data_IF_534714781313
#
_entry.id   IF_534714781313
#
_cell.length_a   1.000
_cell.length_b   1.000
_cell.length_c   1.000
_cell.angle_alpha   90.00
_cell.angle_beta   90.00
_cell.angle_gamma   90.00
#
_symmetry.space_group_name_H-M   'P 1'
#
loop_
_entity.id
_entity.type
_entity.pdbx_description
1 polymer ?
#
# COMPACT_ATOMS: atom_id res chain seq x y z
N UNK A 1 33.69 -13.29 -12.21
CA UNK A 1 32.50 -13.16 -12.89
C UNK A 1 31.05 -12.21 -12.51
N UNK A 2 30.90 -11.10 -13.17
CA UNK A 2 29.72 -10.11 -12.64
C UNK A 2 28.60 -10.59 -13.32
N UNK A 3 27.45 -10.82 -12.32
CA UNK A 3 26.38 -10.61 -12.61
C UNK A 3 25.44 -9.76 -13.44
N UNK A 4 25.41 -9.71 -14.60
CA UNK A 4 24.65 -8.84 -15.29
C UNK A 4 23.22 -8.54 -14.97
N UNK A 5 22.92 -7.33 -14.72
CA UNK A 5 21.72 -7.04 -13.78
C UNK A 5 20.40 -6.64 -15.38
N UNK A 6 20.02 -7.89 -15.71
CA UNK A 6 19.26 -8.03 -17.03
C UNK A 6 17.76 -8.35 -16.16
N UNK A 7 16.93 -7.54 -15.68
CA UNK A 7 15.75 -6.90 -15.67
C UNK A 7 15.21 -5.93 -15.93
N UNK A 8 14.28 -5.60 -16.84
CA UNK A 8 13.95 -4.37 -17.11
C UNK A 8 12.93 -3.93 -15.73
N UNK A 9 13.50 -2.95 -15.08
CA UNK A 9 12.94 -2.19 -13.80
C UNK A 9 11.73 -1.57 -14.76
N UNK A 10 10.33 -1.73 -14.64
CA UNK A 10 9.02 -0.35 -15.07
C UNK A 10 10.24 0.97 -14.89
N UNK A 11 10.63 1.52 -16.09
CA UNK A 11 11.64 2.28 -15.91
C UNK A 11 11.73 3.35 -14.75
N UNK A 12 12.69 3.58 -14.07
CA UNK A 12 12.75 4.43 -12.83
C UNK A 12 12.68 5.74 -12.91
N UNK A 13 11.95 6.15 -13.72
CA UNK A 13 12.09 7.68 -14.48
C UNK A 13 10.41 8.11 -14.33
N UNK A 14 9.56 7.37 -14.42
CA UNK A 14 7.75 7.59 -14.40
C UNK A 14 7.43 7.61 -13.01
N UNK A 15 7.07 9.10 -12.54
CA UNK A 15 6.45 9.29 -11.35
C UNK A 15 5.10 8.47 -10.92
N UNK A 16 5.49 7.23 -9.99
CA UNK A 16 4.13 6.12 -9.99
C UNK A 16 3.03 6.67 -8.78
N UNK A 17 2.02 6.84 -9.22
CA UNK A 17 1.04 7.67 -8.67
C UNK A 17 0.18 6.77 -8.02
N UNK A 18 -0.01 6.10 -6.62
CA UNK A 18 -0.77 5.55 -6.19
C UNK A 18 -2.15 6.37 -6.27
N UNK A 19 -3.28 5.33 -6.35
CA UNK A 19 -4.61 4.86 -6.39
C UNK A 19 -4.92 6.35 -5.89
N UNK A 20 -5.52 7.53 -5.60
CA UNK A 20 -5.58 8.64 -4.74
C UNK A 20 -6.59 7.98 -4.25
N UNK A 21 -7.56 7.90 -3.95
CA UNK A 21 -8.52 7.52 -2.85
C UNK A 21 -7.65 6.53 -1.55
N UNK A 22 -7.26 5.59 -2.56
CA UNK A 22 -6.38 4.69 -1.38
C UNK A 22 -5.23 5.63 -0.81
N UNK A 23 -4.37 6.49 -1.12
CA UNK A 23 -3.66 7.00 -0.62
C UNK A 23 -4.13 8.06 0.37
N UNK A 24 -4.94 8.73 -0.21
CA UNK A 24 -5.67 9.58 1.21
C UNK A 24 -6.43 9.05 1.99
N UNK A 25 -6.90 8.23 1.91
CA UNK A 25 -7.78 7.44 3.06
C UNK A 25 -6.65 6.45 4.57
N UNK A 26 -5.89 5.63 3.75
CA UNK A 26 -4.90 4.94 4.45
C UNK A 26 -3.47 5.12 4.40
N UNK A 27 -2.87 6.21 4.10
CA UNK A 27 -1.46 6.52 4.58
C UNK A 27 -1.84 7.17 5.74
N UNK A 28 -2.94 7.85 6.51
CA UNK A 28 -2.34 8.29 8.15
C UNK A 28 -2.77 7.08 8.77
N UNK A 29 -3.37 6.25 8.49
CA UNK A 29 -2.88 4.81 9.24
C UNK A 29 -2.16 4.33 9.95
N UNK A 30 -1.76 3.84 11.24
CA UNK A 30 -0.70 3.21 11.33
C UNK A 30 -0.78 1.93 11.32
N UNK A 31 0.38 1.30 11.28
CA UNK A 31 0.60 0.05 11.03
C UNK A 31 -0.89 -1.02 12.19
N UNK A 32 -0.84 -0.60 13.74
CA UNK A 32 -1.30 -1.06 14.20
C UNK A 32 -3.49 -1.02 13.53
N UNK A 33 -3.83 0.24 12.61
CA UNK A 33 -4.99 -0.57 12.50
C UNK A 33 -5.10 -1.32 11.38
N UNK A 34 -3.62 -1.68 10.70
CA UNK A 34 -3.38 -2.72 9.66
C UNK A 34 -3.83 -4.11 10.87
N UNK A 35 -2.72 -4.37 11.39
CA UNK A 35 -3.65 -5.53 12.95
C UNK A 35 -4.50 -5.14 13.11
N UNK A 36 -5.52 -4.83 13.69
CA UNK A 36 -6.67 -5.08 13.81
C UNK A 36 -7.29 -5.59 12.64
N UNK A 37 -7.23 -5.20 11.68
CA UNK A 37 -7.93 -5.53 10.11
C UNK A 37 -7.62 -6.78 9.83
N UNK A 38 -6.20 -7.28 10.06
CA UNK A 38 -5.71 -8.89 9.80
C UNK A 38 -6.23 -9.21 10.94
N UNK A 39 -6.77 -9.09 12.45
CA UNK A 39 -7.27 -9.64 13.47
C UNK A 39 -8.74 -10.03 13.56
N UNK A 40 -9.46 -9.23 13.09
CA UNK A 40 -10.89 -9.60 12.47
C UNK A 40 -11.24 -10.18 10.99
N UNK A 41 -9.85 -9.91 10.16
CA UNK A 41 -10.50 -11.03 9.30
C UNK A 41 -9.90 -12.63 9.88
N UNK A 42 -8.96 -12.54 10.58
CA UNK A 42 -8.71 -13.76 11.11
C UNK A 42 -10.15 -14.62 12.02
N UNK A 43 -10.53 -13.41 12.60
CA UNK A 43 -12.09 -14.12 13.35
C UNK A 43 -12.87 -14.00 12.56
N UNK A 44 -13.39 -13.51 11.40
CA UNK A 44 -14.24 -13.63 10.40
C UNK A 44 -14.23 -14.77 9.84
N UNK A 45 -13.31 -15.05 8.85
CA UNK A 45 -13.24 -15.61 8.15
C UNK A 45 -11.77 -16.78 7.52
N UNK A 46 -12.18 -17.93 7.70
CA UNK A 46 -10.83 -18.79 6.75
C UNK A 46 -10.63 -18.75 5.12
N UNK A 47 -11.45 -18.16 4.66
CA UNK A 47 -11.23 -18.08 2.77
C UNK A 47 -10.68 -16.65 2.73
N UNK A 48 -9.94 -16.43 1.46
CA UNK A 48 -8.88 -15.11 1.33
C UNK A 48 -10.48 -14.01 0.86
N UNK A 49 -11.18 -14.84 -0.33
CA UNK A 49 -12.12 -13.81 -0.67
C UNK A 49 -13.42 -13.71 0.40
N UNK A 50 -13.62 -12.20 0.28
CA UNK A 50 -14.84 -11.62 0.53
C UNK A 50 -15.47 -10.50 -0.28
N UNK A 51 -16.43 -10.35 -0.05
CA UNK A 51 -17.75 -9.80 -0.31
C UNK A 51 -17.58 -8.12 0.48
N UNK A 52 -18.58 -7.14 -0.12
CA UNK A 52 -18.44 -5.97 0.15
C UNK A 52 -18.61 -5.77 1.97
N UNK A 53 -20.14 -6.41 2.86
CA UNK A 53 -19.81 -6.57 3.89
C UNK A 53 -18.97 -7.35 5.05
N UNK A 54 -18.52 -8.60 4.30
CA UNK A 54 -17.25 -8.62 5.14
C UNK A 54 -16.34 -7.86 5.12
N UNK A 55 -15.63 -7.49 3.76
CA UNK A 55 -14.50 -6.41 3.88
C UNK A 55 -14.86 -4.73 4.78
N UNK A 56 -16.15 -4.65 4.53
CA UNK A 56 -16.34 -3.83 5.76
C UNK A 56 -16.19 -3.87 7.21
N UNK A 57 -16.50 -4.96 7.54
CA UNK A 57 -16.46 -5.74 8.74
C UNK A 57 -14.61 -5.69 9.27
N UNK A 58 -13.95 -6.00 8.11
CA UNK A 58 -12.40 -6.30 8.35
C UNK A 58 -11.92 -5.02 8.61
N UNK A 59 -11.99 -4.07 7.74
CA UNK A 59 -11.78 -2.80 7.88
C UNK A 59 -11.98 -1.81 9.15
N UNK A 60 -13.30 -2.37 9.34
CA UNK A 60 -14.05 -1.44 10.68
C UNK A 60 -14.38 -0.07 10.09
N UNK A 61 -14.76 -0.46 8.66
CA UNK A 61 -15.41 0.65 8.31
C UNK A 61 -16.90 0.57 7.69
N UNK A 62 -17.36 1.92 8.29
CA UNK A 62 -19.12 2.00 8.11
C UNK A 62 -19.59 2.79 6.93
N UNK A 63 -18.68 3.42 6.10
CA UNK A 63 -18.51 4.33 5.19
C UNK A 63 -18.72 3.39 3.72
N UNK A 64 -20.10 2.81 3.12
CA UNK A 64 -20.31 2.00 1.95
C UNK A 64 -19.74 2.58 0.91
N UNK A 65 -19.83 3.97 0.26
CA UNK A 65 -18.82 4.38 -0.55
C UNK A 65 -17.35 4.04 -0.38
N UNK A 66 -16.84 4.65 0.48
CA UNK A 66 -15.60 3.98 0.93
C UNK A 66 -14.97 2.78 0.50
N UNK A 67 -16.09 1.72 1.18
CA UNK A 67 -16.31 0.36 0.84
C UNK A 67 -16.05 -0.03 -0.68
N UNK A 68 -16.88 0.45 -1.09
CA UNK A 68 -17.30 0.16 -2.33
C UNK A 68 -16.01 0.58 -3.53
N UNK A 69 -15.57 1.41 -3.19
CA UNK A 69 -14.21 2.14 -3.84
C UNK A 69 -13.00 1.21 -3.61
N UNK A 70 -12.68 0.53 -2.21
CA UNK A 70 -12.00 -0.40 -2.07
C UNK A 70 -11.99 -1.61 -3.28
N UNK A 71 -13.50 -2.25 -2.90
CA UNK A 71 -13.82 -3.41 -3.92
C UNK A 71 -13.08 -2.94 -5.25
N UNK A 72 -14.16 -1.68 -5.87
CA UNK A 72 -13.88 -1.40 -6.97
C UNK A 72 -12.22 -1.15 -7.47
N UNK A 73 -11.19 -1.08 -6.61
CA UNK A 73 -10.01 -1.23 -6.54
C UNK A 73 -9.32 -2.47 -6.92
N UNK A 74 -9.71 -3.55 -6.01
CA UNK A 74 -9.38 -4.97 -5.56
C UNK A 74 -10.35 -5.87 -6.76
N UNK A 75 -11.42 -5.31 -6.89
CA UNK A 75 -11.64 -6.39 -7.98
C UNK A 75 -11.03 -7.32 -9.32
N UNK A 76 -11.24 -8.45 -9.90
CA UNK A 76 -10.37 -8.89 -10.98
C UNK A 76 -10.71 -8.36 -11.76
N UNK A 77 -10.17 -7.64 -13.21
CA UNK A 77 -10.52 -7.06 -13.75
C UNK A 77 -10.94 -8.24 -14.96
N UNK A 78 -10.90 -9.17 -14.89
CA UNK A 78 -11.54 -10.45 -15.59
C UNK A 78 -13.12 -10.54 -15.62
N UNK A 79 -13.74 -10.74 -16.37
CA UNK A 79 -15.38 -10.70 -16.05
C UNK A 79 -15.95 -12.21 -15.64
N UNK A 80 -15.55 -12.20 -14.01
CA UNK A 80 -16.20 -13.23 -13.87
C UNK A 80 -17.89 -13.46 -13.33
N UNK A 81 -18.40 -13.55 -14.06
CA UNK A 81 -19.98 -13.53 -14.07
C UNK A 81 -20.58 -14.11 -13.07
N UNK A 82 -20.21 -13.82 -11.55
CA UNK A 82 -21.01 -14.44 -10.20
C UNK A 82 -20.14 -13.97 -8.82
N UNK A 83 -19.82 -13.35 -9.26
CA UNK A 83 -19.04 -13.08 -7.67
C UNK A 83 -17.92 -11.54 -7.57
N UNK A 84 -18.99 -10.29 -6.98
CA UNK A 84 -17.94 -9.15 -6.69
C UNK A 84 -17.39 -9.50 -5.41
N UNK A 85 -16.41 -10.27 -5.20
CA UNK A 85 -15.42 -10.40 -4.10
C UNK A 85 -14.27 -10.10 -4.52
N UNK A 86 -13.47 -9.69 -3.53
CA UNK A 86 -11.96 -9.29 -3.30
C UNK A 86 -11.41 -10.24 -2.37
N UNK A 87 -9.77 -10.38 -2.82
CA UNK A 87 -8.54 -10.99 -2.48
C UNK A 87 -8.42 -10.32 -0.84
N UNK A 88 -8.57 -10.55 0.47
CA UNK A 88 -8.43 -10.08 1.52
C UNK A 88 -6.87 -10.01 1.80
N UNK A 89 -6.16 -10.86 1.25
CA UNK A 89 -4.35 -10.66 1.68
C UNK A 89 -4.07 -9.13 0.60
N UNK A 90 -4.82 -9.54 -0.92
CA UNK A 90 -3.99 -8.21 -1.09
C UNK A 90 -4.65 -6.47 -0.79
N UNK A 91 -5.55 -6.92 0.07
CA UNK A 91 -6.15 -5.23 0.60
C UNK A 91 -5.08 -5.71 1.94
N UNK A 92 -5.00 -6.56 3.04
CA UNK A 92 -4.29 -6.21 3.88
C UNK A 92 -2.34 -5.55 3.18
N UNK A 93 -2.20 -6.63 2.37
CA UNK A 93 -0.65 -5.98 2.14
C UNK A 93 -0.97 -4.62 1.21
N UNK A 94 -1.78 -4.32 0.86
CA UNK A 94 -1.72 -2.77 0.09
C UNK A 94 -1.93 -2.13 0.97
N UNK A 95 -2.24 -2.30 2.49
CA UNK A 95 -2.48 -1.50 3.72
C UNK A 95 -1.28 -1.19 4.20
N UNK A 96 -0.78 -2.18 4.38
CA UNK A 96 0.56 -2.53 5.01
C UNK A 96 1.56 -1.76 3.45
N UNK A 97 1.49 -1.78 2.73
CA UNK A 97 2.30 -1.24 1.62
C UNK A 97 2.11 0.75 1.71
N UNK A 98 1.19 1.05 1.98
CA UNK A 98 0.55 2.46 2.66
C UNK A 98 0.65 2.98 3.60
N UNK A 99 -0.15 2.61 4.54
CA UNK A 99 0.24 3.06 5.90
C UNK A 99 1.75 3.23 6.54
N UNK A 100 1.47 4.51 7.35
CA UNK A 100 2.62 5.09 8.82
C UNK A 100 3.06 2.97 9.43
N UNK A 101 4.40 2.70 9.13
CA UNK A 101 4.94 1.96 10.11
C UNK A 101 6.05 2.45 10.77
N UNK A 102 6.57 2.29 12.26
CA UNK A 102 7.46 3.01 13.03
C UNK A 102 9.07 2.27 12.18
N UNK A 103 9.08 1.36 10.96
CA UNK A 103 10.04 1.01 10.68
C UNK A 103 10.37 -0.15 9.49
N UNK A 104 10.76 -0.14 8.25
CA UNK A 104 10.61 -1.16 7.57
C UNK A 104 10.43 -3.09 7.77
N UNK A 105 11.56 -3.21 8.99
CA UNK A 105 11.44 -4.62 9.42
C UNK A 105 9.78 -4.99 10.09
N UNK A 106 8.98 -3.95 10.68
CA UNK A 106 7.92 -4.17 11.18
C UNK A 106 6.35 -4.28 10.19
N UNK A 107 6.73 -3.61 9.20
CA UNK A 107 6.61 -3.45 7.89
C UNK A 107 6.32 -5.15 7.37
N UNK A 108 7.24 -5.15 7.08
CA UNK A 108 7.71 -6.95 6.62
C UNK A 108 7.17 -8.17 7.22
N UNK A 109 7.29 -7.83 8.59
CA UNK A 109 6.98 -9.09 9.93
C UNK A 109 4.97 -8.84 9.61
N UNK A 110 3.91 -7.78 9.60
CA UNK A 110 3.09 -7.40 9.11
C UNK A 110 2.62 -8.03 8.29
N UNK A 111 3.25 -7.91 6.68
CA UNK A 111 2.63 -8.97 5.34
C UNK A 111 3.47 -9.97 5.53
N UNK A 112 4.55 -10.97 6.29
CA UNK A 112 4.36 -12.44 6.75
C UNK A 112 3.16 -12.76 7.26
N UNK A 113 2.90 -12.28 8.55
CA UNK A 113 1.84 -11.85 9.38
C UNK A 113 0.18 -12.36 8.60
N UNK A 114 0.26 -11.35 7.63
CA UNK A 114 -0.90 -11.67 6.33
C UNK A 114 -1.30 -13.36 6.30
N UNK A 115 0.02 -14.20 5.65
CA UNK A 115 0.07 -15.52 5.27
C UNK A 115 0.16 -16.17 6.17
N UNK A 116 0.94 -16.11 6.97
CA UNK A 116 0.59 -17.08 8.54
C UNK A 116 -0.38 -16.53 9.10
N UNK A 117 -1.74 -17.57 8.77
CA UNK A 117 -2.88 -17.53 9.67
C UNK A 117 -2.76 -18.22 10.85
N UNK A 118 -2.33 -19.50 10.97
CA UNK A 118 -1.86 -20.21 11.96
C UNK A 118 -0.83 -19.26 13.11
N UNK A 119 -0.23 -18.39 12.89
CA UNK A 119 0.63 -17.89 13.55
C UNK A 119 1.95 -18.94 13.98
N UNK A 120 2.18 -19.92 13.35
CA UNK A 120 3.37 -20.89 13.56
C UNK A 120 4.42 -20.02 13.74
N UNK A 121 4.85 -19.09 13.08
CA UNK A 121 5.75 -17.90 13.07
C UNK A 121 7.00 -18.59 11.52
N UNK A 122 6.19 -19.63 10.83
CA UNK A 122 7.41 -19.89 9.55
C UNK A 122 5.83 -20.12 8.98
N UNK A 123 6.48 -20.25 7.32
CA UNK A 123 5.37 -20.34 6.30
C UNK A 123 6.10 -21.15 5.44
N UNK A 124 5.45 -22.05 4.22
CA UNK A 124 5.88 -22.83 3.55
C UNK A 124 6.92 -22.20 2.39
N UNK A 125 7.62 -22.50 1.53
CA UNK A 125 7.22 -22.48 -0.27
C UNK A 125 6.39 -21.80 -1.05
N UNK A 126 5.87 -22.76 -0.18
CA UNK A 126 4.17 -22.34 -0.99
C UNK A 126 3.37 -21.08 -0.85
N UNK A 127 3.51 -21.04 0.19
CA UNK A 127 3.17 -19.75 1.20
C UNK A 127 3.92 -18.38 0.83
N UNK A 128 4.85 -18.68 0.69
CA UNK A 128 6.00 -17.42 0.10
C UNK A 128 5.42 -17.86 -1.72
N UNK A 129 5.37 -18.19 -2.27
CA UNK A 129 4.78 -17.74 -3.86
C UNK A 129 3.44 -16.87 -3.92
N UNK A 130 2.84 -17.65 -2.86
CA UNK A 130 1.19 -16.90 -2.88
C UNK A 130 1.47 -15.44 -2.08
N UNK A 131 2.28 -15.09 -1.17
CA UNK A 131 2.50 -13.80 -0.82
C UNK A 131 3.21 -13.42 -2.06
N UNK A 132 4.35 -13.71 -2.70
CA UNK A 132 5.03 -12.72 -3.72
C UNK A 132 3.96 -12.29 -4.78
N UNK A 133 3.02 -13.31 -5.15
CA UNK A 133 1.89 -13.15 -6.20
C UNK A 133 1.07 -12.14 -5.65
N UNK A 134 0.66 -11.91 -4.30
CA UNK A 134 -0.35 -11.64 -3.60
C UNK A 134 0.40 -9.85 -3.08
N UNK A 135 1.54 -9.64 -2.96
CA UNK A 135 2.35 -7.86 -3.00
C UNK A 135 2.14 -8.07 -4.44
N UNK A 136 2.36 -8.55 -5.29
CA UNK A 136 2.80 -8.39 -6.99
C UNK A 136 1.19 -7.66 -7.72
N UNK A 137 0.37 -8.33 -7.25
CA UNK A 137 -0.92 -7.84 -7.62
C UNK A 137 -2.01 -6.61 -6.86
N UNK A 138 -1.53 -6.60 -5.28
CA UNK A 138 -1.15 -5.38 -4.38
C UNK A 138 -1.11 -4.16 -5.41
N UNK A 139 0.79 -4.39 -5.20
CA UNK A 139 0.89 -3.30 -6.42
C UNK A 139 0.48 -2.59 -7.34
N UNK A 140 0.09 -3.84 -8.49
CA UNK A 140 -0.31 -3.18 -9.61
C UNK A 140 -1.65 -3.01 -9.48
N UNK A 141 -2.39 -3.27 -8.42
CA UNK A 141 -4.03 -2.13 -8.22
C UNK A 141 -3.37 -1.33 -7.63
N UNK A 142 -2.49 -1.02 -6.87
CA UNK A 142 -2.35 0.33 -6.23
C UNK A 142 -1.73 1.51 -6.90
N UNK A 143 -1.05 0.97 -7.99
CA UNK A 143 -0.85 1.97 -8.87
C UNK A 143 -1.45 1.99 -10.52
N UNK A 144 -3.11 1.38 -10.45
CA UNK A 144 -3.86 1.16 -11.15
C UNK A 144 -3.67 0.62 -12.42
N UNK A 145 -2.54 -0.68 -11.98
CA UNK A 145 -2.22 -1.28 -13.64
C UNK A 145 -1.36 -0.44 -14.17
N UNK A 146 -0.54 0.75 -13.85
CA UNK A 146 0.52 0.79 -14.67
C UNK A 146 1.92 -0.05 -14.19
N UNK A 147 1.61 -0.78 -13.44
CA UNK A 147 2.81 -1.53 -13.02
C UNK A 147 2.29 -3.08 -13.08
N UNK A 148 2.75 -3.47 -14.09
CA UNK A 148 2.59 -5.20 -14.85
C UNK A 148 3.58 -5.75 -14.03
N UNK A 149 3.46 -6.72 -13.16
CA UNK A 149 4.46 -7.88 -13.06
C UNK A 149 4.49 -8.88 -13.93
N UNK A 150 5.90 -9.25 -14.87
CA UNK A 150 5.71 -10.59 -15.47
C UNK A 150 5.77 -11.58 -14.66
N UNK A 151 4.82 -12.54 -15.09
CA UNK A 151 4.83 -13.56 -14.06
C UNK A 151 6.01 -14.71 -13.77
N UNK A 152 7.23 -14.80 -14.79
CA UNK A 152 8.18 -15.32 -15.05
C UNK A 152 9.29 -14.60 -13.90
N UNK A 153 9.29 -13.23 -13.96
CA UNK A 153 10.26 -12.43 -12.72
C UNK A 153 9.84 -12.91 -11.37
N UNK A 154 8.68 -12.69 -11.32
CA UNK A 154 7.97 -12.89 -9.67
C UNK A 154 8.49 -14.67 -9.43
N UNK A 155 8.25 -15.55 -10.12
CA UNK A 155 8.76 -17.07 -9.89
C UNK A 155 10.78 -16.64 -9.67
N UNK A 156 11.06 -16.06 -10.69
CA UNK A 156 12.31 -15.92 -10.45
C UNK A 156 12.74 -15.28 -9.20
N UNK A 157 12.45 -14.45 -8.80
CA UNK A 157 12.24 -13.75 -7.29
C UNK A 157 12.29 -14.67 -6.39
N UNK A 158 11.26 -15.43 -6.33
CA UNK A 158 10.68 -16.06 -5.31
C UNK A 158 12.19 -17.22 -5.21
N UNK A 159 12.35 -17.90 -6.11
CA UNK A 159 14.04 -18.67 -6.08
C UNK A 159 14.71 -18.07 -5.33
N UNK A 160 15.29 -16.74 -5.85
CA UNK A 160 16.29 -16.14 -5.57
C UNK A 160 16.19 -15.75 -3.67
N UNK A 161 14.61 -15.52 -3.51
CA UNK A 161 15.07 -15.26 -2.11
C UNK A 161 15.18 -16.91 -1.26
N UNK A 162 14.44 -18.03 -1.55
CA UNK A 162 14.70 -19.36 -1.21
C UNK A 162 16.25 -19.81 -1.27
N UNK A 163 16.92 -19.61 -2.86
CA UNK A 163 18.38 -19.52 -2.53
C UNK A 163 19.27 -18.88 -1.28
N UNK A 164 19.05 -17.46 -1.13
CA UNK A 164 19.94 -16.72 -0.27
C UNK A 164 19.12 -16.93 0.97
N UNK A 165 17.67 -18.24 1.53
CA UNK A 165 17.54 -18.53 2.61
C UNK A 165 18.52 -19.56 3.14
N UNK A 166 18.73 -20.43 2.17
CA UNK A 166 19.22 -21.43 1.98
C UNK A 166 17.83 -22.95 1.96
N UNK A 167 16.90 -22.56 2.03
CA UNK A 167 15.86 -23.59 2.19
C UNK A 167 15.20 -24.07 0.91
N UNK A 168 14.96 -25.56 1.01
CA UNK A 168 14.56 -26.04 -0.40
C UNK A 168 13.14 -26.36 -1.10
N UNK A 169 12.97 -26.71 -1.58
CA UNK A 169 11.27 -26.73 -1.85
C UNK A 169 10.48 -26.60 -0.89
N UNK A 170 10.54 -28.15 -0.12
CA UNK A 170 9.48 -28.20 0.84
C UNK A 170 10.51 -27.78 2.13
N UNK A 171 10.89 -26.62 2.46
CA UNK A 171 11.82 -26.10 3.30
C UNK A 171 10.17 -25.19 4.17
N UNK A 172 10.77 -25.01 5.51
CA UNK A 172 9.95 -23.99 6.44
C UNK A 172 10.79 -22.70 6.31
N UNK A 173 10.19 -21.78 6.14
CA UNK A 173 10.36 -20.08 6.32
C UNK A 173 10.02 -19.59 7.34
N UNK A 174 11.17 -19.31 7.98
CA UNK A 174 11.15 -18.81 9.39
C UNK A 174 10.88 -17.29 9.45
N UNK A 175 9.93 -16.70 9.72
CA UNK A 175 9.73 -15.24 10.06
C UNK A 175 10.49 -14.19 10.49
N UNK A 176 11.52 -14.35 11.07
CA UNK A 176 12.37 -13.72 11.51
C UNK A 176 13.61 -13.77 10.25
N UNK A 177 14.04 -14.54 9.89
CA UNK A 177 14.79 -14.91 8.91
C UNK A 177 14.77 -14.42 7.39
N UNK A 178 13.21 -14.18 6.86
CA UNK A 178 12.65 -13.96 5.73
C UNK A 178 12.60 -12.47 5.92
N UNK A 179 12.09 -11.94 6.85
CA UNK A 179 11.74 -10.33 7.56
C UNK A 179 13.33 -9.65 7.63
N UNK A 180 14.55 -10.10 8.12
CA UNK A 180 15.31 -9.57 7.93
C UNK A 180 15.82 -9.98 6.95
N UNK A 181 15.96 -11.13 6.01
CA UNK A 181 16.58 -10.64 4.19
C UNK A 181 15.75 -9.77 3.65
N UNK A 182 14.22 -9.44 3.59
CA UNK A 182 13.45 -8.42 2.59
C UNK A 182 13.59 -7.23 3.01
N UNK A 183 14.50 -6.72 4.47
CA UNK A 183 14.74 -5.28 5.08
C UNK A 183 16.60 -5.46 4.28
N UNK A 184 16.87 -6.12 4.12
CA UNK A 184 18.50 -6.09 3.06
C UNK A 184 18.00 -6.54 1.61
N UNK A 185 16.69 -6.82 1.22
CA UNK A 185 16.70 -6.72 -0.43
C UNK A 185 16.51 -5.77 -0.87
N UNK A 186 17.26 -5.10 -1.91
CA UNK A 186 17.11 -3.77 -2.80
C UNK A 186 15.93 -3.97 -3.31
N UNK A 187 15.52 -4.77 -3.68
CA UNK A 187 13.95 -4.79 -4.69
C UNK A 187 13.05 -4.41 -3.74
N UNK A 188 12.40 -5.38 -2.55
CA UNK A 188 11.70 -5.17 -1.70
C UNK A 188 12.16 -3.85 -1.19
N UNK A 189 12.83 -3.27 -0.91
CA UNK A 189 12.78 -2.45 -0.06
C UNK A 189 12.28 -1.26 -0.86
N UNK A 190 13.11 -1.04 -2.09
CA UNK A 190 12.44 0.19 -3.16
C UNK A 190 10.99 -0.17 -3.51
N UNK A 191 10.32 -1.07 -3.73
CA UNK A 191 8.91 -0.87 -4.18
C UNK A 191 7.99 -0.74 -3.03
N UNK A 192 8.39 -0.88 -1.57
CA UNK A 192 7.86 -0.38 -0.47
C UNK A 192 8.25 1.46 -0.23
N UNK A 193 9.66 1.57 -0.94
CA UNK A 193 9.73 2.80 -0.74
C UNK A 193 8.62 3.61 -1.77
N UNK A 194 8.31 3.14 -2.78
CA UNK A 194 7.67 3.91 -4.17
C UNK A 194 6.17 4.08 -3.22
N UNK A 195 5.33 2.91 -2.74
CA UNK A 195 4.25 2.97 -2.06
C UNK A 195 4.36 3.89 -1.15
N UNK A 196 5.19 3.88 0.11
CA UNK A 196 5.05 5.16 0.94
C UNK A 196 5.65 6.66 0.58
N UNK A 197 6.33 6.43 -0.72
CA UNK A 197 6.59 7.94 -1.09
C UNK A 197 8.03 8.48 -0.24
N UNK A 198 8.60 7.27 0.38
CA UNK A 198 10.22 7.73 0.81
C UNK A 198 11.15 7.54 0.01
N UNK A 199 10.80 6.90 -1.19
CA UNK A 199 12.29 7.10 -2.10
C UNK A 199 12.58 8.57 -2.71
N UNK A 200 11.45 9.58 -2.72
CA UNK A 200 11.33 10.65 -3.46
C UNK A 200 11.70 12.16 -2.15
N UNK A 201 12.11 12.61 -1.94
CA UNK A 201 12.88 13.92 -1.27
C UNK A 201 11.39 14.79 -0.83
N UNK A 202 10.03 14.18 -0.72
CA UNK A 202 9.01 15.13 -0.80
C UNK A 202 9.27 16.38 0.33
N UNK A 203 8.25 17.55 -0.55
CA UNK A 203 8.09 18.47 0.35
C UNK A 203 6.88 18.50 0.73
N UNK A 204 6.63 18.66 2.36
CA UNK A 204 5.43 18.91 2.87
C UNK A 204 4.82 20.14 3.36
N UNK A 205 3.52 20.52 3.36
CA UNK A 205 2.86 21.19 3.70
C UNK A 205 1.83 20.74 4.95
N UNK A 206 2.37 20.75 6.14
CA UNK A 206 1.86 20.34 7.41
C UNK A 206 0.28 21.59 7.59
N UNK A 207 -0.45 20.62 7.73
CA UNK A 207 -2.09 21.45 7.81
C UNK A 207 -2.53 20.89 9.15
N UNK A 208 -2.73 21.90 10.18
CA UNK A 208 -2.87 21.73 11.32
C UNK A 208 -4.21 23.31 11.78
N UNK A 209 -5.32 22.56 12.58
CA UNK A 209 -5.32 23.29 12.79
C UNK A 209 -5.92 23.24 14.50
N UNK A 210 -5.93 24.53 15.23
CA UNK A 210 -5.39 24.91 16.34
C UNK A 210 -4.71 23.86 17.14
N UNK A 211 -5.27 22.55 17.48
CA UNK A 211 -4.09 21.25 17.95
C UNK A 211 -4.45 20.45 17.54
N UNK A 212 -5.44 20.27 16.16
CA UNK A 212 -5.66 19.27 15.76
C UNK A 212 -4.55 18.88 14.03
N UNK A 213 -3.67 18.01 13.80
CA UNK A 213 -3.14 17.68 12.52
C UNK A 213 -4.23 17.00 11.29
N UNK A 214 -4.47 17.96 10.47
CA UNK A 214 -5.59 17.61 9.77
C UNK A 214 -4.86 16.54 8.35
N UNK A 215 -3.79 17.13 8.15
CA UNK A 215 -2.73 16.08 7.46
C UNK A 215 -1.76 16.53 6.94
N UNK A 216 -0.97 16.24 5.28
CA UNK A 216 0.02 16.96 4.79
C UNK A 216 -0.09 17.02 3.32
N UNK A 217 -0.05 18.03 2.58
CA UNK A 217 0.18 17.97 0.76
C UNK A 217 1.53 17.86 0.75
N UNK A 218 1.43 16.98 0.16
CA UNK A 218 3.06 16.48 -0.72
C UNK A 218 3.10 17.45 -2.36
N UNK A 219 4.14 17.67 -2.15
CA UNK A 219 4.91 18.43 -3.95
C UNK A 219 5.88 16.65 -3.87
N UNK A 220 6.15 17.23 -5.14
CA UNK A 220 7.36 16.30 -5.57
C UNK A 220 8.42 16.49 -5.46
N UNK A 221 9.03 18.01 -5.95
CA UNK A 221 10.09 18.65 -5.83
C UNK A 221 9.59 20.01 -5.28
N UNK A 222 10.77 20.70 -4.79
CA UNK A 222 10.68 22.30 -4.85
C UNK A 222 10.29 23.56 -5.86
N UNK A 223 10.54 22.92 -6.80
CA UNK A 223 10.16 23.57 -8.44
C UNK A 223 8.74 23.63 -8.26
N UNK A 224 8.11 22.48 -7.94
CA UNK A 224 6.39 22.52 -7.87
C UNK A 224 5.93 23.08 -6.81
N UNK A 225 6.54 22.97 -5.76
CA UNK A 225 5.75 23.91 -4.79
C UNK A 225 5.82 25.11 -5.17
N UNK A 226 6.83 26.05 -5.53
CA UNK A 226 7.06 27.24 -5.56
C UNK A 226 6.33 27.49 -6.49
N UNK A 227 5.97 26.44 -7.33
CA UNK A 227 4.84 27.17 -9.26
C UNK A 227 3.42 26.64 -9.01
N UNK A 228 3.01 26.09 -7.53
CA UNK A 228 2.10 26.08 -7.66
C UNK A 228 1.08 26.96 -7.26
N UNK A 229 0.12 27.48 -7.52
CA UNK A 229 -0.56 28.22 -7.16
C UNK A 229 -1.74 27.70 -5.54
N UNK A 230 -2.14 29.04 -5.22
CA UNK A 230 -2.93 28.58 -3.85
C UNK A 230 -4.98 28.04 -4.35
N UNK A 231 -4.95 28.01 -5.99
CA UNK A 231 -5.91 27.37 -5.89
C UNK A 231 -5.55 26.28 -6.36
N UNK A 232 -4.57 25.39 -7.09
CA UNK A 232 -3.77 24.00 -6.93
C UNK A 232 -3.52 23.49 -5.49
N UNK A 233 -2.84 24.12 -4.89
CA UNK A 233 -2.86 24.00 -3.47
C UNK A 233 -4.30 23.34 -2.85
N UNK A 234 -4.86 23.81 -3.09
CA UNK A 234 -6.17 23.56 -2.70
C UNK A 234 -6.87 22.39 -2.82
N UNK A 235 -6.98 21.93 -4.77
CA UNK A 235 -7.24 20.68 -5.02
C UNK A 235 -6.29 19.58 -4.95
N UNK A 236 -5.11 19.95 -4.74
CA UNK A 236 -4.30 18.98 -3.74
C UNK A 236 -4.71 18.61 -2.43
N UNK A 237 -5.00 19.73 -1.39
CA UNK A 237 -5.50 19.20 -0.15
C UNK A 237 -6.91 18.09 -0.37
N UNK A 238 -7.75 19.21 -1.13
CA UNK A 238 -8.98 17.67 -1.03
C UNK A 238 -8.40 16.34 -1.85
N UNK A 239 -7.56 16.14 -2.75
CA UNK A 239 -7.36 15.10 -3.50
C UNK A 239 -5.96 14.38 -2.42
N UNK A 240 -5.95 14.30 -1.45
CA UNK A 240 -4.49 14.40 -0.65
C UNK A 240 -5.30 13.65 0.90
N UNK A 241 -5.90 14.64 1.10
CA UNK A 241 -5.65 14.91 3.02
C UNK A 241 -7.58 14.36 3.07
N UNK A 242 -7.88 13.78 3.93
CA UNK A 242 -8.69 12.76 4.11
C UNK A 242 -10.35 13.66 4.74
N UNK A 243 -10.21 15.01 5.70
CA UNK A 243 -11.16 15.52 6.46
C UNK A 243 -10.21 16.79 6.87
N UNK A 244 -10.54 17.37 5.38
CA UNK A 244 -10.74 18.95 6.35
C UNK A 244 -11.91 19.50 6.67
N UNK A 245 -11.83 20.10 7.20
CA UNK A 245 -13.68 20.83 8.26
C UNK A 245 -13.65 21.58 7.27
N UNK A 246 -15.12 21.56 7.45
CA UNK A 246 -16.05 22.19 6.65
C UNK A 246 -16.07 23.70 6.59
N UNK A 247 -15.31 24.18 7.70
CA UNK A 247 -15.57 25.38 8.36
C UNK A 247 -13.45 26.08 8.07
N UNK A 248 -13.33 25.03 7.99
CA UNK A 248 -11.71 25.16 7.18
C UNK A 248 -11.39 26.40 5.79
N UNK A 249 -11.28 27.65 6.12
CA UNK A 249 -11.36 28.40 4.53
C UNK A 249 -9.81 28.80 4.66
N UNK A 250 -9.42 28.96 3.33
CA UNK A 250 -8.50 29.74 2.48
C UNK A 250 -8.47 30.58 2.53
N UNK A 251 -7.11 31.75 3.32
CA UNK A 251 -7.07 32.71 3.12
C UNK A 251 -5.69 33.31 2.60
N UNK A 252 -6.01 34.21 0.95
CA UNK A 252 -4.82 34.34 0.48
C UNK A 252 -4.61 35.87 0.64
N UNK A 253 -3.67 36.08 1.14
CA UNK A 253 -3.30 37.87 2.09
C UNK A 253 -4.39 38.19 2.64
N UNK A 254 -4.62 37.13 3.50
CA UNK A 254 -5.40 38.01 4.52
C UNK A 254 -7.10 37.76 4.20
N UNK A 255 -7.55 37.24 3.01
CA UNK A 255 -8.87 37.81 2.38
C UNK A 255 -9.25 36.51 2.15
N UNK A 256 -10.23 35.67 2.65
CA UNK A 256 -11.01 34.52 1.88
C UNK A 256 -10.94 33.88 0.40
N UNK A 257 -10.32 33.13 0.08
CA UNK A 257 -10.34 32.58 -0.95
C UNK A 257 -11.36 32.05 -1.60
N UNK A 258 -12.63 32.42 -2.41
CA UNK A 258 -13.97 31.74 -2.83
C UNK A 258 -13.32 30.25 -3.50
N UNK A 259 -14.45 29.21 -2.90
CA UNK A 259 -14.59 27.95 -3.39
C UNK A 259 -15.14 28.40 -5.06
N UNK A 260 -14.57 27.75 -5.63
CA UNK A 260 -15.16 27.29 -7.46
C UNK A 260 -16.14 26.59 -7.22
N UNK A 261 -16.41 26.24 -7.49
CA UNK A 261 -18.00 25.33 -8.23
C UNK A 261 -17.40 24.27 -8.79
#
# INVERSE_FOLDING_TARGET
MGIRSTRPLPLASAELALAPFFRRRFRSWRLEHARLALQRYRLLTSRFCVDALQLSVILGIKEKKLVDDVMRLFLPRTPTRVQCMVDVMEVLIALALVCQAPDMLQRFEFIFNVVDLEKKGAISTTDLVMLCGAVGRAVMKLFEYKVEPEQHAAMTYVTDVLDSLGVGRDGSIAKEALCKFMVSDRFAVHYVKQCTGEDKPKLYIMMEKDTEFLGAVEFSNEQQMQTTSLGNVRDMIYAQIHRVPEDFTFLGQGREVEKPF
#
